data_IF_111625646786
#
_entry.id   IF_111625646786
#
_cell.length_a   1.000
_cell.length_b   1.000
_cell.length_c   1.000
_cell.angle_alpha   90.00
_cell.angle_beta   90.00
_cell.angle_gamma   90.00
#
_symmetry.space_group_name_H-M   'P 1'
#
loop_
_entity.id
_entity.type
_entity.pdbx_description
1 polymer ?
#
# COMPACT_ATOMS: atom_id res chain seq x y z
N UNK A 1 10.18 -10.72 -13.84
CA UNK A 1 10.50 -9.60 -14.83
C UNK A 1 12.08 -9.12 -14.82
N UNK A 2 12.87 -9.31 -16.13
CA UNK A 2 14.44 -9.12 -15.32
C UNK A 2 14.33 -7.72 -15.64
N UNK A 3 15.00 -7.33 -14.37
CA UNK A 3 15.55 -5.72 -14.22
C UNK A 3 16.09 -5.02 -15.27
N UNK A 4 17.17 -5.88 -15.83
CA UNK A 4 17.65 -4.96 -17.45
C UNK A 4 16.22 -4.67 -18.74
N UNK A 5 14.97 -5.58 -18.58
CA UNK A 5 14.43 -5.27 -19.94
C UNK A 5 13.73 -4.11 -19.52
N UNK A 6 13.50 -3.44 -18.22
CA UNK A 6 12.87 -2.17 -17.08
C UNK A 6 13.43 -1.41 -17.45
N UNK A 7 14.51 -1.38 -17.51
CA UNK A 7 15.51 -0.16 -17.85
C UNK A 7 15.55 -0.14 -19.36
N UNK A 8 15.60 -1.04 -19.94
CA UNK A 8 15.49 -0.91 -21.59
C UNK A 8 14.29 -0.25 -22.17
N UNK A 9 13.18 -0.51 -21.52
CA UNK A 9 12.19 -0.27 -21.77
C UNK A 9 11.67 1.85 -21.30
N UNK A 10 12.17 1.93 -20.21
CA UNK A 10 12.28 3.44 -19.94
C UNK A 10 12.85 4.19 -20.93
N UNK A 11 14.15 3.69 -21.54
CA UNK A 11 15.30 5.03 -21.76
C UNK A 11 15.16 4.61 -23.63
N UNK A 12 14.40 3.48 -23.67
CA UNK A 12 14.27 2.71 -25.26
C UNK A 12 12.87 3.41 -26.03
N UNK A 13 11.98 3.30 -25.35
CA UNK A 13 10.48 3.76 -25.84
C UNK A 13 10.01 4.97 -25.54
N UNK A 14 9.33 5.29 -26.42
CA UNK A 14 7.98 6.32 -26.79
C UNK A 14 7.38 6.36 -25.72
N UNK A 15 6.84 5.40 -25.76
CA UNK A 15 5.57 5.13 -25.09
C UNK A 15 5.52 3.85 -24.23
N UNK A 16 5.22 3.82 -22.62
CA UNK A 16 5.24 2.37 -22.10
C UNK A 16 3.48 2.43 -21.57
N UNK A 17 3.25 1.49 -21.24
CA UNK A 17 2.17 0.83 -21.56
C UNK A 17 2.74 -0.25 -20.24
N UNK A 18 1.76 -0.15 -19.07
CA UNK A 18 1.81 -1.37 -17.98
C UNK A 18 0.75 -1.96 -17.58
N UNK A 19 1.20 -3.31 -17.73
CA UNK A 19 0.13 -4.07 -17.41
C UNK A 19 -0.30 -4.62 -16.37
N UNK A 20 -1.07 -5.62 -15.58
CA UNK A 20 -1.37 -6.67 -14.59
C UNK A 20 -2.40 -6.84 -14.81
N UNK A 21 -2.50 -8.59 -14.31
CA UNK A 21 -3.94 -9.59 -14.84
C UNK A 21 -4.80 -8.87 -16.18
N UNK A 22 -3.67 -8.87 -16.87
CA UNK A 22 -4.45 -8.98 -18.62
C UNK A 22 -5.61 -7.73 -18.52
N UNK A 23 -5.09 -7.05 -17.52
CA UNK A 23 -6.09 -5.04 -17.76
C UNK A 23 -4.15 -3.84 -18.02
N UNK A 24 -4.88 -2.85 -18.55
CA UNK A 24 -4.29 -1.97 -18.72
C UNK A 24 -4.24 -1.08 -17.51
N UNK A 25 -2.65 -0.52 -16.66
CA UNK A 25 -2.79 0.18 -15.18
C UNK A 25 -2.53 1.68 -15.50
N UNK A 26 -1.67 1.84 -16.65
CA UNK A 26 -0.90 3.06 -17.03
C UNK A 26 -0.34 3.54 -18.46
N UNK A 27 -0.76 4.26 -19.38
CA UNK A 27 0.01 4.20 -20.35
C UNK A 27 0.41 5.70 -19.94
N UNK A 28 1.80 6.22 -20.81
CA UNK A 28 2.38 7.38 -20.44
C UNK A 28 3.64 7.25 -21.36
N UNK A 29 4.42 8.39 -21.21
CA UNK A 29 5.83 8.53 -21.47
C UNK A 29 6.81 7.81 -19.98
N UNK A 30 7.91 7.39 -20.19
CA UNK A 30 9.00 6.73 -19.54
C UNK A 30 8.70 8.15 -18.23
N UNK A 31 9.13 9.08 -18.94
CA UNK A 31 8.70 10.29 -17.19
C UNK A 31 7.83 10.49 -16.74
N UNK A 32 6.38 9.98 -17.01
CA UNK A 32 5.20 10.20 -16.78
C UNK A 32 4.61 8.57 -15.72
N UNK A 33 5.64 7.36 -16.64
CA UNK A 33 5.19 6.97 -15.67
C UNK A 33 6.38 6.42 -14.39
N UNK A 34 7.29 6.62 -14.51
CA UNK A 34 8.23 7.15 -13.48
C UNK A 34 7.90 8.36 -12.29
N UNK A 35 7.54 9.36 -13.20
CA UNK A 35 7.50 10.80 -12.21
C UNK A 35 6.25 10.54 -11.60
N UNK A 36 4.82 9.86 -12.49
CA UNK A 36 3.22 10.25 -12.00
C UNK A 36 2.58 8.81 -11.88
N UNK A 37 3.11 7.97 -11.16
CA UNK A 37 2.14 6.48 -11.08
C UNK A 37 0.98 6.96 -11.25
N UNK A 38 0.27 6.16 -11.33
CA UNK A 38 -1.67 6.23 -10.88
C UNK A 38 -1.98 5.61 -9.81
N UNK A 39 -1.12 4.42 -9.79
CA UNK A 39 -1.20 3.63 -8.44
C UNK A 39 0.17 3.15 -7.97
N UNK A 40 -0.42 2.29 -6.72
CA UNK A 40 0.93 1.87 -5.79
C UNK A 40 2.01 0.72 -6.76
N UNK A 41 0.90 0.02 -7.68
CA UNK A 41 1.14 -1.08 -8.34
C UNK A 41 2.25 -0.63 -9.61
N UNK A 42 1.92 0.37 -9.64
CA UNK A 42 2.83 1.32 -11.13
C UNK A 42 4.17 1.64 -10.51
N UNK A 43 3.63 2.51 -9.16
CA UNK A 43 5.09 2.60 -8.27
C UNK A 43 6.47 1.81 -8.21
N UNK A 44 5.84 1.27 -7.99
CA UNK A 44 6.50 -0.27 -6.88
C UNK A 44 7.31 -1.31 -8.48
N UNK A 45 6.51 -0.78 -9.44
CA UNK A 45 6.77 -2.48 -10.41
C UNK A 45 7.53 -1.29 -11.33
N UNK A 46 7.63 0.09 -11.37
CA UNK A 46 8.81 0.82 -12.23
C UNK A 46 9.94 0.92 -11.81
N UNK A 47 10.06 1.33 -10.28
CA UNK A 47 11.43 1.31 -9.47
C UNK A 47 10.70 1.49 -8.13
N UNK A 48 12.20 1.01 -7.41
CA UNK A 48 12.30 1.25 -5.98
C UNK A 48 11.66 2.02 -5.74
N UNK A 49 10.74 2.23 -4.58
CA UNK A 49 10.11 3.42 -4.41
C UNK A 49 9.77 3.50 -2.73
N UNK A 50 9.71 4.67 -2.12
CA UNK A 50 9.21 4.68 -0.76
C UNK A 50 7.80 4.80 -0.83
N UNK A 51 6.81 4.33 -0.50
CA UNK A 51 5.19 4.08 -0.45
C UNK A 51 4.80 4.31 0.84
N UNK A 52 4.32 4.84 1.46
CA UNK A 52 3.70 5.21 2.67
C UNK A 52 1.72 5.41 2.66
N UNK A 53 1.52 4.91 3.72
CA UNK A 53 0.06 5.98 3.91
C UNK A 53 0.17 7.10 4.44
N UNK A 54 -0.78 7.88 3.75
CA UNK A 54 -1.09 9.26 4.27
C UNK A 54 -1.83 9.85 4.20
N UNK A 55 -2.64 10.89 4.43
CA UNK A 55 -3.91 11.57 4.69
C UNK A 55 -3.43 13.26 4.10
N UNK A 56 -4.29 13.44 2.94
CA UNK A 56 -4.25 14.78 2.01
C UNK A 56 -5.18 15.95 3.34
N UNK A 57 -4.45 16.39 4.22
CA UNK A 57 -4.74 17.53 4.94
C UNK A 57 -5.78 18.53 4.47
N UNK A 58 -4.89 19.20 3.26
CA UNK A 58 -5.88 20.02 2.26
C UNK A 58 -4.77 20.03 1.13
N UNK A 59 -4.86 20.87 0.06
CA UNK A 59 -4.80 21.41 -1.05
C UNK A 59 -2.74 21.75 -0.57
N UNK A 60 -2.33 20.65 -0.97
CA UNK A 60 -0.47 21.15 -0.96
C UNK A 60 -0.37 21.14 0.30
N UNK A 61 -0.62 19.67 1.28
CA UNK A 61 -0.12 19.91 2.67
C UNK A 61 -0.74 18.41 2.64
N UNK A 62 0.09 17.04 2.68
CA UNK A 62 -0.33 16.10 3.45
C UNK A 62 0.74 15.57 4.54
N UNK A 63 -0.28 14.70 5.43
CA UNK A 63 0.43 14.39 6.44
C UNK A 63 1.01 12.85 6.63
N UNK A 64 2.20 12.46 6.69
CA UNK A 64 2.44 10.98 6.97
C UNK A 64 3.77 11.13 7.86
N UNK A 65 4.25 9.90 8.31
CA UNK A 65 5.03 9.54 9.42
C UNK A 65 5.23 10.58 10.49
N UNK A 66 3.95 10.60 11.22
CA UNK A 66 3.56 11.66 12.02
C UNK A 66 3.48 13.70 11.64
N UNK A 67 4.16 13.71 10.89
CA UNK A 67 4.29 14.94 10.26
C UNK A 67 3.40 15.51 9.08
N UNK A 68 3.43 16.62 8.83
CA UNK A 68 3.22 17.26 7.96
C UNK A 68 4.01 18.36 6.49
N UNK A 69 3.85 17.93 5.59
CA UNK A 69 4.75 18.00 5.02
C UNK A 69 3.81 18.86 3.53
N UNK A 70 4.56 19.65 2.92
CA UNK A 70 3.98 20.54 1.77
C UNK A 70 4.46 19.84 0.28
N UNK A 71 3.76 19.48 -0.13
CA UNK A 71 3.47 19.03 -1.63
C UNK A 71 2.93 20.02 -2.75
N UNK A 72 2.81 19.53 -3.99
CA UNK A 72 2.30 20.19 -4.91
C UNK A 72 1.07 19.72 -5.54
N UNK A 73 0.74 18.79 -5.14
CA UNK A 73 -0.56 17.91 -5.63
C UNK A 73 -1.79 19.11 -4.59
N UNK A 74 -2.68 18.79 -5.78
CA UNK A 74 -4.32 19.54 -5.21
C UNK A 74 -5.31 18.73 -5.34
N UNK A 75 -6.83 19.31 -5.16
CA UNK A 75 -7.90 18.55 -5.79
C UNK A 75 -8.59 17.23 -5.41
N UNK A 76 -7.83 16.72 -4.04
CA UNK A 76 -7.72 15.21 -3.62
C UNK A 76 -8.90 15.46 -2.22
N UNK A 77 -8.90 16.97 -1.95
CA UNK A 77 -10.14 17.05 -1.33
C UNK A 77 -9.55 16.56 0.44
N UNK A 78 -9.96 17.58 1.26
CA UNK A 78 -10.00 17.59 2.69
C UNK A 78 -9.66 15.97 3.44
N UNK A 79 -8.94 16.13 4.17
CA UNK A 79 -8.46 14.24 4.80
C UNK A 79 -8.86 13.42 4.09
N UNK A 80 -8.67 13.26 3.23
CA UNK A 80 -8.27 12.11 1.87
C UNK A 80 -7.67 11.14 2.22
N UNK A 81 -7.65 10.17 2.84
CA UNK A 81 -6.58 9.09 2.44
C UNK A 81 -6.29 8.73 1.11
N UNK A 82 -4.51 9.28 1.10
CA UNK A 82 -3.88 8.80 -0.23
C UNK A 82 -2.70 7.95 0.39
N UNK A 83 -1.98 8.01 -0.96
CA UNK A 83 -0.86 6.89 -1.29
C UNK A 83 0.23 7.91 -1.22
N UNK A 84 1.33 7.75 -0.71
CA UNK A 84 2.16 8.74 -0.75
C UNK A 84 3.52 8.38 -0.67
N UNK A 85 4.33 8.87 -2.98
CA UNK A 85 5.77 8.47 -3.02
C UNK A 85 6.61 9.04 -2.61
N UNK A 86 7.57 8.11 -2.59
CA UNK A 86 9.00 9.18 -2.51
C UNK A 86 9.85 8.23 -3.35
N UNK A 87 10.87 9.02 -4.40
CA UNK A 87 11.95 7.94 -4.84
C UNK A 87 13.09 8.00 -4.18
N UNK A 88 13.73 7.15 -3.83
CA UNK A 88 14.95 6.71 -2.77
C UNK A 88 16.27 8.02 -3.54
N UNK A 89 16.24 8.74 -4.54
CA UNK A 89 17.04 9.18 -4.79
C UNK A 89 16.84 10.76 -4.55
N UNK A 90 15.63 11.20 -4.26
CA UNK A 90 14.57 12.28 -3.91
C UNK A 90 14.45 12.99 -2.37
N UNK A 91 14.95 11.31 -1.34
CA UNK A 91 15.50 11.62 -0.14
C UNK A 91 16.81 12.16 0.26
N UNK A 92 16.69 13.32 0.57
CA UNK A 92 18.12 13.91 0.72
C UNK A 92 18.45 13.54 1.96
N UNK A 93 19.83 12.91 2.31
CA UNK A 93 20.01 12.42 3.90
C UNK A 93 21.30 13.19 3.92
N UNK A 94 21.02 13.68 5.48
CA UNK A 94 22.58 14.78 5.88
C UNK A 94 23.11 14.46 7.23
N UNK A 95 23.56 14.61 8.08
CA UNK A 95 24.22 14.47 9.59
C UNK A 95 23.19 15.29 9.80
N UNK A 96 22.67 15.20 10.89
CA UNK A 96 21.17 15.73 12.35
C UNK A 96 21.44 17.39 12.19
N UNK A 97 20.75 18.08 11.36
CA UNK A 97 20.50 19.49 11.48
C UNK A 97 18.75 20.15 12.02
N UNK A 98 19.33 21.40 12.11
CA UNK A 98 17.85 21.94 12.05
C UNK A 98 17.03 22.17 11.10
N UNK A 99 17.63 21.42 9.36
CA UNK A 99 16.79 20.93 8.77
C UNK A 99 16.36 20.23 8.06
N UNK A 100 16.02 19.29 9.29
CA UNK A 100 16.21 18.16 9.43
C UNK A 100 14.26 18.00 9.38
N UNK A 101 13.39 17.58 8.09
CA UNK A 101 12.01 16.91 8.48
C UNK A 101 11.43 15.82 8.97
N UNK A 102 12.62 15.13 8.74
CA UNK A 102 12.68 13.81 9.54
C UNK A 102 14.27 13.23 10.10
N UNK A 103 13.73 12.66 10.66
CA UNK A 103 15.45 12.13 11.80
C UNK A 103 15.25 10.34 11.84
N UNK A 104 16.46 9.82 11.43
CA UNK A 104 16.01 8.57 11.43
C UNK A 104 17.85 7.81 12.06
N UNK A 105 17.76 6.30 12.31
CA UNK A 105 18.93 5.85 11.76
C UNK A 105 18.97 5.07 11.07
N UNK A 106 20.16 5.10 10.38
CA UNK A 106 20.88 3.91 9.48
C UNK A 106 20.88 2.65 9.98
N UNK A 107 20.08 1.79 9.51
CA UNK A 107 19.75 -0.03 9.55
C UNK A 107 21.10 -0.49 8.59
N UNK A 108 21.41 -0.14 7.82
CA UNK A 108 22.22 -1.12 6.61
C UNK A 108 22.81 0.62 5.72
N UNK A 109 23.66 -0.16 4.67
CA UNK A 109 24.39 1.10 3.85
C UNK A 109 25.00 0.00 2.57
N UNK A 110 24.53 -0.30 1.79
CA UNK A 110 24.81 -0.81 0.60
C UNK A 110 25.51 -0.54 -0.71
N UNK A 111 26.69 -0.52 -0.84
CA UNK A 111 27.18 0.16 -2.33
C UNK A 111 26.65 -0.71 -3.54
N UNK A 112 25.93 0.31 -4.27
CA UNK A 112 24.84 -0.23 -5.72
C UNK A 112 26.18 -0.04 -6.88
N UNK A 113 27.67 0.25 -7.07
CA UNK A 113 28.59 0.53 -7.97
C UNK A 113 28.21 1.97 -8.37
N UNK A 114 27.48 2.74 -8.28
CA UNK A 114 27.24 3.67 -8.33
C UNK A 114 27.15 4.97 -7.43
N UNK A 115 25.72 4.57 -6.38
CA UNK A 115 25.43 5.11 -5.14
C UNK A 115 25.55 4.19 -3.84
N UNK A 116 24.98 4.91 -3.08
CA UNK A 116 24.94 3.52 -1.81
C UNK A 116 23.35 4.01 -1.54
N UNK A 117 23.22 2.19 -1.42
CA UNK A 117 21.30 2.51 -1.18
C UNK A 117 21.39 2.07 0.66
N UNK A 118 20.68 3.14 1.28
CA UNK A 118 20.69 2.80 2.64
C UNK A 118 19.23 2.84 2.58
N UNK A 119 19.30 2.01 4.08
CA UNK A 119 17.34 1.88 4.82
C UNK A 119 17.60 2.37 5.95
N UNK A 120 16.71 3.53 6.14
CA UNK A 120 16.53 4.47 7.21
C UNK A 120 15.66 4.18 7.99
N UNK A 121 15.40 3.80 9.74
CA UNK A 121 14.15 3.41 10.27
C UNK A 121 14.50 5.07 10.83
N UNK A 122 12.57 5.46 10.91
CA UNK A 122 12.15 6.74 11.56
C UNK A 122 10.81 6.51 11.81
N UNK A 123 10.82 6.54 13.07
CA UNK A 123 9.19 6.38 13.77
C UNK A 123 8.62 5.55 13.38
N UNK A 124 9.58 4.21 13.41
CA UNK A 124 8.88 3.21 13.12
C UNK A 124 8.64 2.49 11.03
N UNK A 125 9.22 3.79 10.86
CA UNK A 125 8.97 3.13 9.48
C UNK A 125 10.52 3.31 8.91
N UNK A 126 10.75 2.41 7.67
CA UNK A 126 11.64 2.27 6.77
C UNK A 126 11.85 2.78 5.81
N UNK A 127 12.77 3.74 5.19
CA UNK A 127 12.92 4.70 4.43
C UNK A 127 14.04 4.07 3.56
N UNK A 128 14.13 3.57 2.23
CA UNK A 128 15.31 3.73 1.27
C UNK A 128 15.84 4.90 0.77
N UNK A 129 17.11 5.27 0.68
CA UNK A 129 17.66 5.86 0.66
C UNK A 129 18.88 6.08 -0.61
N UNK A 130 18.75 6.68 -1.42
CA UNK A 130 19.97 6.77 -2.61
C UNK A 130 20.66 7.88 -2.62
N UNK A 131 22.09 7.88 -2.33
CA UNK A 131 23.02 9.26 -1.99
C UNK A 131 24.08 8.21 -2.75
N UNK A 132 25.68 9.30 -2.79
CA UNK A 132 26.09 9.40 -3.57
C UNK A 132 27.50 9.28 -2.38
N UNK A 133 26.81 9.81 -1.15
CA UNK A 133 28.00 9.67 0.67
C UNK A 133 27.15 8.48 1.21
N UNK A 134 28.10 7.79 1.93
CA UNK A 134 27.19 6.69 3.11
C UNK A 134 27.60 7.20 3.76
N UNK A 135 26.33 6.90 4.68
CA UNK A 135 26.42 6.75 6.18
C UNK A 135 26.75 5.57 6.77
N UNK A 136 27.27 5.28 7.95
CA UNK A 136 27.64 4.10 8.45
C UNK A 136 26.27 3.31 9.03
N UNK A 137 25.88 2.09 9.46
CA UNK A 137 24.62 1.70 9.94
C UNK A 137 25.32 2.11 11.74
N UNK A 138 23.97 1.82 12.52
CA UNK A 138 23.76 2.86 13.49
C UNK A 138 24.04 4.35 13.13
N UNK A 139 24.54 5.39 12.61
CA UNK A 139 24.48 6.66 12.23
C UNK A 139 23.02 7.16 12.49
N UNK A 140 23.34 8.37 13.27
CA UNK A 140 21.35 8.98 13.32
C UNK A 140 22.02 9.78 11.95
N UNK A 141 20.82 10.32 11.18
CA UNK A 141 20.57 11.23 10.39
C UNK A 141 19.43 11.98 10.23
N UNK A 142 19.33 12.91 9.33
CA UNK A 142 18.68 13.84 9.26
C UNK A 142 18.01 13.61 7.35
N UNK A 143 16.63 14.02 6.78
CA UNK A 143 16.49 13.60 6.03
C UNK A 143 15.47 14.60 5.60
N UNK A 144 15.57 14.81 4.25
CA UNK A 144 14.47 15.94 3.57
C UNK A 144 14.18 15.50 2.46
N UNK A 145 12.95 15.41 1.95
CA UNK A 145 12.35 15.81 0.92
C UNK A 145 11.47 17.07 0.27
N UNK A 146 11.98 17.07 -0.80
CA UNK A 146 11.11 18.76 -1.14
C UNK A 146 9.45 18.51 -1.62
N UNK A 147 8.86 19.75 -1.67
CA UNK A 147 7.48 19.29 -2.18
C UNK A 147 7.21 18.91 -3.61
N UNK A 148 7.74 18.98 -4.55
CA UNK A 148 8.05 18.38 -5.75
C UNK A 148 8.44 16.56 -5.91
N UNK A 149 8.93 16.50 -4.98
CA UNK A 149 9.74 14.79 -4.88
C UNK A 149 8.46 14.11 -4.11
N UNK A 150 7.62 14.52 -3.61
CA UNK A 150 6.38 13.66 -2.91
C UNK A 150 5.41 13.55 -4.10
N UNK A 151 5.27 12.38 -4.42
CA UNK A 151 4.05 12.12 -5.53
C UNK A 151 2.65 11.68 -4.41
N UNK A 152 1.39 11.82 -4.79
CA UNK A 152 0.33 11.82 -4.29
C UNK A 152 -0.51 10.60 -4.58
N UNK A 153 -0.77 9.94 -4.85
CA UNK A 153 -1.80 9.14 -5.13
C UNK A 153 -3.30 8.69 -5.11
N UNK A 154 -4.34 8.78 -5.43
CA UNK A 154 -5.68 8.53 -4.62
C UNK A 154 -5.75 6.49 -4.26
N UNK A 155 -5.99 6.68 -2.83
CA UNK A 155 -6.56 5.34 -2.53
C UNK A 155 -7.32 5.05 -3.77
N UNK A 156 -7.38 3.52 -4.26
CA UNK A 156 -8.52 3.01 -4.66
C UNK A 156 -9.28 2.53 -4.13
N UNK A 157 -8.85 2.35 -2.76
CA UNK A 157 -9.44 1.42 -1.52
C UNK A 157 -8.74 1.52 -0.45
N UNK A 158 -10.20 2.15 0.93
CA UNK A 158 -10.26 2.29 2.29
C UNK A 158 -10.16 0.78 2.93
N UNK A 159 -10.65 -0.23 2.47
CA UNK A 159 -10.83 -1.53 3.17
C UNK A 159 -11.82 -2.33 1.54
N UNK A 160 -11.76 -3.73 2.28
CA UNK A 160 -12.17 -4.84 1.53
C UNK A 160 -14.15 -4.58 1.58
N UNK A 161 -14.90 -4.75 0.71
CA UNK A 161 -15.97 -4.88 0.32
C UNK A 161 -16.06 -5.75 -0.94
N UNK A 162 -17.17 -6.72 -0.31
CA UNK A 162 -17.63 -7.82 -0.83
C UNK A 162 -18.94 -7.78 -0.97
N UNK A 163 -19.99 -8.35 -2.14
CA UNK A 163 -21.26 -8.73 -2.17
C UNK A 163 -21.39 -9.49 -1.60
N UNK A 164 -22.29 -9.51 -0.61
CA UNK A 164 -22.88 -10.73 0.06
C UNK A 164 -24.15 -10.94 0.95
N UNK A 165 -24.70 -11.73 1.51
CA UNK A 165 -26.41 -11.98 2.11
C UNK A 165 -25.91 -12.24 3.64
N UNK A 166 -27.11 -11.30 4.18
CA UNK A 166 -27.57 -10.89 5.31
C UNK A 166 -28.48 -12.50 5.86
N UNK A 167 -28.14 -13.23 6.56
CA UNK A 167 -29.00 -14.64 6.81
C UNK A 167 -29.82 -13.88 7.73
N UNK A 168 -28.96 -13.65 9.13
CA UNK A 168 -29.82 -13.18 10.60
C UNK A 168 -29.19 -12.10 11.08
N UNK A 169 -29.30 -11.87 12.11
CA UNK A 169 -28.86 -10.35 13.33
C UNK A 169 -27.32 -11.04 13.40
N UNK A 170 -26.80 -11.89 13.34
CA UNK A 170 -25.45 -12.23 13.50
C UNK A 170 -24.61 -12.91 12.60
N UNK A 171 -25.14 -13.39 11.32
CA UNK A 171 -24.67 -14.05 10.90
C UNK A 171 -24.98 -13.62 8.97
N UNK A 172 -23.55 -13.06 8.43
CA UNK A 172 -23.52 -13.15 6.52
C UNK A 172 -23.05 -13.99 5.88
N UNK A 173 -23.20 -14.26 4.36
CA UNK A 173 -23.13 -14.99 3.57
C UNK A 173 -22.06 -14.32 2.39
N UNK A 174 -20.70 -14.69 2.65
CA UNK A 174 -19.75 -13.54 1.54
C UNK A 174 -18.79 -14.75 0.98
N UNK A 175 -18.42 -14.25 -0.05
CA UNK A 175 -17.20 -15.35 -0.45
C UNK A 175 -17.26 -16.68 -0.62
N UNK A 176 -18.72 -17.29 -0.34
CA UNK A 176 -18.94 -18.40 -0.42
C UNK A 176 -19.41 -19.39 1.05
N UNK A 177 -18.83 -18.20 1.24
CA UNK A 177 -18.49 -18.76 3.14
C UNK A 177 -19.90 -17.86 4.34
N UNK A 178 -20.14 -18.55 5.17
CA UNK A 178 -21.05 -18.06 5.85
C UNK A 178 -20.34 -17.59 7.23
N UNK A 179 -20.35 -16.50 7.74
CA UNK A 179 -19.15 -15.67 9.10
C UNK A 179 -20.37 -15.44 10.04
N UNK A 180 -20.09 -15.49 11.16
CA UNK A 180 -20.17 -14.41 12.34
C UNK A 180 -19.82 -13.19 12.32
N UNK A 181 -21.33 -12.44 12.23
CA UNK A 181 -20.90 -10.70 12.17
C UNK A 181 -21.31 -9.81 13.50
N UNK A 182 -20.88 -8.91 13.94
CA UNK A 182 -21.30 -8.09 14.86
C UNK A 182 -23.07 -7.86 14.41
N UNK A 183 -23.86 -7.84 15.65
CA UNK A 183 -24.99 -7.62 15.59
C UNK A 183 -25.71 -6.61 15.25
N UNK A 184 -26.32 -6.83 13.74
CA UNK A 184 -27.02 -6.08 12.73
C UNK A 184 -28.37 -5.42 13.11
N UNK A 185 -28.56 -4.27 13.22
CA UNK A 185 -29.42 -3.72 13.39
C UNK A 185 -30.70 -3.91 11.95
N UNK A 186 -31.57 -4.70 12.61
CA UNK A 186 -32.28 -5.31 11.13
C UNK A 186 -33.39 -4.21 10.50
N UNK A 187 -33.80 -3.10 11.25
CA UNK A 187 -34.77 -1.82 10.87
C UNK A 187 -33.83 -0.86 9.94
N UNK A 188 -32.11 -1.18 9.95
CA UNK A 188 -31.65 -0.23 9.15
C UNK A 188 -31.15 -1.05 8.05
N UNK A 189 -30.75 -2.07 8.27
CA UNK A 189 -30.46 -3.59 7.46
C UNK A 189 -31.06 -4.07 7.21
N UNK A 190 -32.05 -4.75 5.99
CA UNK A 190 -32.79 -5.72 6.24
C UNK A 190 -32.37 -6.68 5.80
N UNK A 191 -32.66 -8.12 5.87
CA UNK A 191 -32.04 -9.12 5.57
C UNK A 191 -31.83 -9.39 3.63
N UNK A 192 -31.32 -9.98 3.44
CA UNK A 192 -31.11 -10.27 1.93
C UNK A 192 -29.54 -9.79 1.33
N UNK A 193 -30.07 -9.28 0.25
CA UNK A 193 -27.94 -8.61 -0.68
C UNK A 193 -27.67 -7.38 0.37
N UNK A 194 -26.50 -7.38 0.52
CA UNK A 194 -25.66 -6.30 1.57
C UNK A 194 -23.83 -6.12 0.69
N UNK A 195 -23.68 -5.36 1.37
CA UNK A 195 -22.17 -4.99 1.31
C UNK A 195 -21.63 -5.43 2.70
N UNK A 196 -20.66 -6.09 2.53
CA UNK A 196 -19.93 -6.51 3.62
C UNK A 196 -18.24 -5.97 3.63
N UNK A 197 -18.11 -4.95 4.51
CA UNK A 197 -16.93 -4.01 4.46
C UNK A 197 -15.97 -4.65 6.12
N UNK A 198 -14.45 -5.01 5.12
CA UNK A 198 -13.44 -5.47 6.15
C UNK A 198 -12.19 -4.37 6.18
N UNK A 199 -11.72 -4.10 7.20
CA UNK A 199 -10.67 -2.87 7.11
C UNK A 199 -9.38 -3.71 6.62
N UNK A 200 -8.41 -3.79 6.11
CA UNK A 200 -7.16 -4.18 5.25
C UNK A 200 -6.37 -4.91 6.61
N UNK A 201 -6.27 -4.32 7.77
CA UNK A 201 -5.51 -4.46 9.11
C UNK A 201 -6.02 -5.32 9.86
N UNK A 202 -7.51 -6.10 9.40
CA UNK A 202 -8.59 -6.46 10.28
C UNK A 202 -8.55 -8.31 9.86
N UNK A 203 -8.07 -8.61 8.73
CA UNK A 203 -7.80 -10.15 8.12
C UNK A 203 -6.47 -10.50 8.72
N UNK A 204 -6.71 -11.79 9.33
CA UNK A 204 -5.53 -12.02 9.59
C UNK A 204 -5.10 -13.50 8.54
N UNK A 205 -3.86 -13.55 8.00
CA UNK A 205 -3.28 -14.87 7.49
C UNK A 205 -3.08 -15.73 8.79
N UNK A 206 -3.04 -17.28 7.94
CA UNK A 206 -2.36 -17.96 8.62
C UNK A 206 -1.46 -18.90 7.80
N UNK A 207 -0.87 -19.71 8.34
CA UNK A 207 0.23 -20.30 7.63
C UNK A 207 -0.15 -21.75 7.26
N UNK A 208 -1.10 -22.30 8.00
CA UNK A 208 -2.05 -23.34 7.60
C UNK A 208 -3.43 -23.11 6.79
N UNK A 209 -3.48 -23.12 5.48
CA UNK A 209 -4.56 -23.05 4.95
C UNK A 209 -5.62 -23.67 5.04
N UNK A 210 -5.89 -24.33 5.59
CA UNK A 210 -6.69 -25.34 6.35
C UNK A 210 -7.88 -24.73 7.46
N UNK A 211 -7.08 -24.10 8.39
CA UNK A 211 -7.44 -23.41 9.60
C UNK A 211 -7.88 -22.04 9.53
N UNK A 212 -7.71 -21.53 7.83
CA UNK A 212 -8.89 -20.41 8.17
C UNK A 212 -10.34 -21.04 7.39
N UNK A 213 -11.36 -19.89 7.28
CA UNK A 213 -12.78 -19.76 7.26
C UNK A 213 -12.66 -19.20 5.61
N UNK A 214 -11.26 -18.90 4.70
CA UNK A 214 -10.86 -18.99 3.45
C UNK A 214 -9.85 -18.83 3.15
N UNK A 215 -9.91 -19.37 1.59
CA UNK A 215 -8.35 -20.15 1.25
C UNK A 215 -7.83 -19.09 0.35
N UNK A 216 -6.51 -18.81 0.53
CA UNK A 216 -6.23 -18.07 -0.96
C UNK A 216 -4.82 -18.11 -1.29
N UNK A 217 -3.95 -17.60 -2.51
CA UNK A 217 -3.21 -17.91 -2.32
C UNK A 217 -2.43 -16.18 -2.90
N UNK A 218 -0.89 -15.66 -1.76
CA UNK A 218 -0.41 -14.24 -2.11
C UNK A 218 -0.16 -14.48 -3.54
N UNK A 219 -0.39 -13.06 -3.94
CA UNK A 219 -0.40 -12.89 -5.38
C UNK A 219 0.46 -11.57 -5.36
N UNK A 220 0.56 -10.41 -4.68
CA UNK A 220 1.34 -9.42 -4.87
C UNK A 220 1.39 -8.78 -3.23
N UNK A 221 2.83 -8.21 -3.12
CA UNK A 221 2.96 -7.75 -1.84
C UNK A 221 3.83 -6.77 -2.11
N UNK A 222 3.20 -5.44 -1.11
CA UNK A 222 4.26 -3.99 -1.28
C UNK A 222 4.47 -3.75 0.16
N UNK A 223 5.44 -3.32 0.52
CA UNK A 223 5.89 -2.92 1.57
C UNK A 223 5.86 -1.07 1.80
N UNK A 224 5.08 -0.96 2.77
CA UNK A 224 4.28 0.41 3.19
C UNK A 224 5.12 1.46 4.33
N UNK A 225 6.56 0.72 4.11
CA UNK A 225 7.36 1.34 5.33
C UNK A 225 7.45 0.67 6.19
N UNK A 226 6.07 0.05 7.20
CA UNK A 226 6.01 -0.39 8.33
C UNK A 226 5.37 -1.23 8.36
N UNK A 227 4.64 -1.72 7.43
CA UNK A 227 3.69 -2.68 7.24
C UNK A 227 4.01 -3.36 5.78
N UNK A 228 3.59 -4.58 5.61
CA UNK A 228 3.01 -5.02 4.05
C UNK A 228 1.46 -4.95 3.60
N UNK A 229 1.42 -4.33 2.65
CA UNK A 229 0.04 -4.63 1.94
C UNK A 229 -0.01 -5.48 0.78
N UNK A 230 -1.01 -6.86 1.14
CA UNK A 230 -0.86 -7.74 0.68
C UNK A 230 -1.68 -8.32 -0.71
N UNK A 231 -2.33 -8.42 -1.58
CA UNK A 231 -3.25 -9.12 -2.29
C UNK A 231 -3.10 -10.95 -2.82
N UNK A 232 -4.32 -11.01 -1.89
CA UNK A 232 -4.37 -12.73 -1.56
C UNK A 232 -5.72 -12.71 -2.81
N UNK A 233 -5.51 -14.12 -3.55
CA UNK A 233 -6.26 -14.52 -4.23
C UNK A 233 -6.81 -15.65 -3.53
N UNK A 234 -8.82 -15.19 -3.82
CA UNK A 234 -9.42 -15.98 -2.85
C UNK A 234 -9.60 -17.50 -3.52
N UNK A 235 -9.40 -18.73 -3.66
CA UNK A 235 -10.53 -19.66 -4.13
C UNK A 235 -11.81 -18.90 -4.62
N UNK A 236 -12.75 -18.35 -4.09
CA UNK A 236 -13.51 -17.82 -5.08
C UNK A 236 -13.51 -16.65 -5.89
N UNK A 237 -11.84 -16.21 -6.56
CA UNK A 237 -11.98 -15.51 -7.57
C UNK A 237 -12.18 -14.33 -7.30
N UNK A 238 -11.67 -14.02 -6.30
CA UNK A 238 -11.75 -12.16 -5.63
C UNK A 238 -10.85 -12.14 -4.96
N UNK A 239 -10.29 -11.31 -4.69
CA UNK A 239 -9.02 -10.29 -4.09
C UNK A 239 -9.33 -9.98 -2.87
N UNK A 240 -8.31 -10.38 -1.82
CA UNK A 240 -8.17 -9.89 -0.33
C UNK A 240 -7.75 -8.89 -0.13
N UNK A 241 -7.42 -7.87 0.10
CA UNK A 241 -6.31 -7.40 0.37
C UNK A 241 -6.31 -7.29 1.88
N UNK A 242 -4.83 -7.25 2.10
CA UNK A 242 -4.49 -7.38 3.66
C UNK A 242 -3.62 -6.63 4.23
N UNK A 243 -3.81 -6.10 5.06
CA UNK A 243 -2.01 -5.06 5.66
C UNK A 243 -1.81 -5.93 7.08
N UNK A 244 -0.55 -6.92 7.13
CA UNK A 244 0.08 -6.99 7.98
C UNK A 244 1.29 -7.12 8.16
N UNK A 245 2.45 -7.45 9.25
CA UNK A 245 3.75 -6.94 9.84
C UNK A 245 4.40 -8.33 9.58
N UNK A 246 3.27 -9.66 9.38
CA UNK A 246 4.22 -10.75 9.12
C UNK A 246 4.86 -10.97 7.41
N UNK A 247 6.15 -11.43 6.89
CA UNK A 247 6.15 -11.87 6.42
C UNK A 247 6.00 -13.52 5.48
N UNK A 248 5.37 -12.72 4.42
CA UNK A 248 5.19 -13.88 3.47
C UNK A 248 5.41 -13.86 2.05
N UNK A 249 5.47 -14.95 1.29
CA UNK A 249 6.28 -14.67 -0.15
C UNK A 249 4.89 -14.59 -1.13
N UNK A 250 5.33 -14.29 -2.78
CA UNK A 250 4.65 -14.85 -3.55
C UNK A 250 4.37 -15.99 -3.99
N UNK A 251 3.12 -16.55 -4.20
CA UNK A 251 2.70 -17.81 -4.37
C UNK A 251 2.39 -18.76 -2.75
N UNK A 252 2.66 -17.96 -1.61
CA UNK A 252 2.39 -18.63 -0.56
C UNK A 252 0.67 -18.76 -0.38
N UNK A 253 0.33 -19.95 -0.01
CA UNK A 253 -0.96 -20.66 0.18
C UNK A 253 -1.50 -20.61 1.64
N UNK A 254 -2.47 -19.45 1.73
CA UNK A 254 -2.61 -18.76 2.99
C UNK A 254 -4.08 -19.16 3.63
N UNK A 255 -4.28 -19.41 4.91
CA UNK A 255 -5.99 -19.47 5.58
C UNK A 255 -6.28 -17.94 6.19
N UNK A 256 -7.72 -17.51 5.39
CA UNK A 256 -7.79 -15.97 5.89
C UNK A 256 -8.91 -16.16 7.06
N UNK A 257 -8.80 -15.56 8.00
CA UNK A 257 -9.20 -15.73 9.25
C UNK A 257 -9.94 -13.89 9.24
N UNK A 258 -11.41 -13.87 9.84
CA UNK A 258 -11.98 -12.34 10.38
C UNK A 258 -12.40 -12.55 11.42
N UNK A 259 -12.01 -11.71 12.52
CA UNK A 259 -12.79 -11.63 13.52
C UNK A 259 -14.18 -10.90 13.72
N UNK A 260 -15.84 -11.60 14.14
CA UNK A 260 -16.81 -11.27 13.90
C UNK A 260 -17.05 -9.88 14.04
N UNK A 261 -16.98 -8.84 14.89
CA UNK A 261 -16.63 -7.61 15.36
C UNK A 261 -15.80 -6.75 14.10
N UNK A 262 -14.94 -7.47 13.26
CA UNK A 262 -14.39 -6.66 12.28
C UNK A 262 -15.56 -6.49 10.95
N UNK A 263 -16.33 -7.58 10.93
CA UNK A 263 -16.90 -7.68 9.81
C UNK A 263 -17.95 -6.62 9.53
N UNK A 264 -18.61 -5.45 8.83
CA UNK A 264 -20.02 -4.32 9.24
C UNK A 264 -20.36 -5.11 7.92
N UNK A 265 -21.50 -4.76 8.31
CA UNK A 265 -22.74 -5.00 7.20
C UNK A 265 -23.62 -3.51 6.57
N UNK A 266 -23.58 -3.14 5.42
CA UNK A 266 -24.26 -1.98 5.44
C UNK A 266 -25.03 -2.66 4.08
N UNK A 267 -26.68 -1.70 3.84
CA UNK A 267 -27.14 -1.85 2.75
C UNK A 267 -26.59 -1.35 1.81
N UNK A 268 -26.92 -2.31 0.16
CA UNK A 268 -26.81 -1.86 -1.12
C UNK A 268 -27.00 -0.77 -1.48
N UNK A 269 -26.61 0.13 -1.43
CA UNK A 269 -27.07 1.31 -2.31
C UNK A 269 -27.74 0.98 -3.71
N UNK A 270 -28.58 1.13 -4.43
CA UNK A 270 -29.21 1.32 -5.77
C UNK A 270 -28.30 2.40 -6.34
N UNK A 271 -27.59 2.59 -7.03
CA UNK A 271 -26.90 3.13 -8.38
C UNK A 271 -28.27 3.88 -8.95
#
# INVERSE_FOLDING_TARGET
MCSSDLEEALTLSDTIVVMSEGRIQQIGTPTDIYNEPINSFVADFIGESNILNGVMVKDKLVHFCDRDFECVDEGFGENTPVDVVIRPEDLYIFPVSDMAQLRGTVQSCIFKGVHYEMVVLCHGYEFVVQDYHAFEAGTEVGMLVKPFDIHIMKKERICNTFEGKLIDETHVEFLGCEFECAPVDLQKVPLGDVLVDVDFGKINLLDNAEDGMLTGEVKFILYKGNHYHLTVWSDWDENVFVDTNDVWDDGDRVGISIAPEDIRVRVKQEE
#
